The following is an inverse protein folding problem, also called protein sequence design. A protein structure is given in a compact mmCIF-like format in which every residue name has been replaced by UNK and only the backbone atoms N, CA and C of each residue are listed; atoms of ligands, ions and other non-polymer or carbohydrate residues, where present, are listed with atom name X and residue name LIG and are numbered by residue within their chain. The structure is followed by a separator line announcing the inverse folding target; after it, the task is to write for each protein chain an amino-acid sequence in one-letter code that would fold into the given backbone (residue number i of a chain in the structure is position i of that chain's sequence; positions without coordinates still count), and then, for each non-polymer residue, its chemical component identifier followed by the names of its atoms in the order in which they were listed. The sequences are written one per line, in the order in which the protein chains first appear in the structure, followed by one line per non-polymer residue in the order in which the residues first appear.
data_IF_387956005817
#
_entry.id   IF_387956005817
#
_cell.length_a   1.000
_cell.length_b   1.000
_cell.length_c   1.000
_cell.angle_alpha   90.00
_cell.angle_beta   90.00
_cell.angle_gamma   90.00
#
_symmetry.space_group_name_H-M   'P 1'
#
loop_
_entity.id
_entity.type
_entity.pdbx_description
1 polymer ?
#
# COMPACT_ATOMS: atom_id res chain seq x y z
N UNK A 1 -17.34 7.73 -0.26
CA UNK A 1 -16.45 7.28 -0.70
C UNK A 1 -15.47 6.96 0.22
N UNK A 2 -14.46 6.11 0.64
CA UNK A 2 -13.30 6.30 1.53
C UNK A 2 -12.49 6.72 1.04
N UNK A 3 -11.51 7.30 1.85
CA UNK A 3 -10.08 7.98 1.15
C UNK A 3 -9.11 7.34 1.73
N UNK A 4 -8.00 7.74 1.21
CA UNK A 4 -6.65 6.92 1.63
C UNK A 4 -6.10 8.60 2.25
N UNK A 5 -5.24 8.63 3.38
CA UNK A 5 -4.01 9.50 2.99
C UNK A 5 -2.53 9.40 2.95
N UNK A 6 -2.32 9.49 2.13
CA UNK A 6 -0.20 8.87 1.48
C UNK A 6 0.38 10.35 2.43
N UNK A 7 0.92 10.04 3.40
CA UNK A 7 2.28 10.42 4.47
C UNK A 7 3.49 10.71 3.30
N UNK A 8 3.92 11.54 2.73
CA UNK A 8 4.64 11.40 1.95
C UNK A 8 6.13 12.07 2.86
N UNK A 9 7.86 11.78 2.49
CA UNK A 9 8.75 11.27 3.39
C UNK A 9 8.77 13.59 3.12
N UNK A 10 8.46 14.33 2.24
CA UNK A 10 9.07 15.59 3.01
C UNK A 10 7.95 15.99 4.18
N UNK A 11 6.80 15.31 4.60
CA UNK A 11 6.05 15.65 5.61
C UNK A 11 4.59 15.90 4.76
N UNK A 12 4.31 16.52 3.77
CA UNK A 12 2.76 16.57 3.39
C UNK A 12 2.22 15.41 3.36
N UNK A 13 1.06 15.39 3.09
CA UNK A 13 -0.17 14.06 3.32
C UNK A 13 -0.66 14.63 2.34
N UNK A 14 -1.14 13.70 1.03
CA UNK A 14 -2.23 14.08 0.15
C UNK A 14 -3.17 12.79 0.26
N UNK A 15 -4.77 13.56 0.35
CA UNK A 15 -5.48 12.72 0.27
C UNK A 15 -6.53 12.57 -1.05
N UNK A 16 -6.80 11.20 -1.19
CA UNK A 16 -7.49 10.86 -2.32
C UNK A 16 -8.31 10.29 -2.14
N UNK A 17 -9.57 10.17 -2.97
CA UNK A 17 -10.71 9.41 -3.32
C UNK A 17 -9.86 7.64 -3.69
N UNK A 18 -11.07 6.84 -2.77
CA UNK A 18 -10.28 5.49 -3.13
C UNK A 18 -11.74 4.67 -2.59
N UNK A 19 -12.04 3.96 -4.43
CA UNK A 19 -13.10 3.55 -4.23
C UNK A 19 -12.98 1.81 -3.93
N UNK A 20 -14.52 1.41 -3.25
CA UNK A 20 -13.95 0.16 -2.67
C UNK A 20 -13.67 -0.71 -3.83
N UNK A 21 -13.22 -2.06 -3.19
CA UNK A 21 -12.28 -2.95 -4.14
C UNK A 21 -11.17 -2.70 -5.33
N UNK A 22 -10.63 -1.41 -4.91
CA UNK A 22 -9.27 -0.82 -5.50
C UNK A 22 -8.24 -1.41 -3.92
N UNK A 23 -7.18 -2.15 -4.33
CA UNK A 23 -5.81 -2.02 -3.67
C UNK A 23 -5.27 -0.94 -3.23
N UNK A 24 -4.18 -0.66 -1.87
CA UNK A 24 -3.53 0.59 -1.84
C UNK A 24 -2.82 1.03 -3.13
N UNK A 25 -1.92 -0.12 -3.46
CA UNK A 25 -1.02 -0.17 -4.63
C UNK A 25 -2.02 0.83 -5.61
N UNK A 26 -3.38 0.35 -5.97
CA UNK A 26 -3.91 0.38 -7.20
C UNK A 26 -4.09 1.68 -7.41
N UNK A 27 -4.82 2.68 -6.27
CA UNK A 27 -4.76 4.01 -5.55
C UNK A 27 -3.48 4.44 -6.15
N UNK A 28 -2.50 4.49 -5.19
CA UNK A 28 -1.42 4.75 -5.48
C UNK A 28 -0.79 5.24 -6.98
N UNK A 29 -0.79 4.54 -7.79
CA UNK A 29 -0.63 4.34 -8.83
C UNK A 29 -1.60 5.19 -9.48
N UNK A 30 -3.16 5.10 -9.40
CA UNK A 30 -4.11 5.66 -10.00
C UNK A 30 -3.83 7.32 -9.67
N UNK A 31 -3.29 7.43 -8.97
CA UNK A 31 -3.37 9.41 -8.38
C UNK A 31 -1.63 9.56 -8.86
N UNK A 32 -1.03 8.88 -9.31
CA UNK A 32 0.41 8.77 -9.85
C UNK A 32 1.32 9.54 -7.66
N UNK A 33 1.33 8.42 -7.36
CA UNK A 33 2.38 8.90 -5.99
C UNK A 33 3.25 8.26 -6.14
N UNK A 34 4.59 9.23 -6.14
CA UNK A 34 6.08 9.40 -6.95
C UNK A 34 6.27 8.22 -6.11
N UNK A 35 6.51 7.77 -5.29
CA UNK A 35 7.01 6.18 -4.44
C UNK A 35 6.40 5.28 -5.01
N UNK A 36 5.28 5.01 -5.14
CA UNK A 36 4.37 3.35 -5.51
C UNK A 36 4.28 3.39 -7.02
N UNK A 37 5.34 2.47 -7.35
CA UNK A 37 5.69 2.09 -8.69
C UNK A 37 4.83 0.96 -9.35
N UNK A 38 3.81 0.19 -8.35
CA UNK A 38 3.60 -1.12 -8.69
C UNK A 38 4.13 -1.94 -10.16
N UNK A 39 5.48 -2.10 -9.77
CA UNK A 39 6.12 -2.53 -11.36
C UNK A 39 5.65 -4.38 -11.68
N UNK A 40 5.14 -4.77 -10.39
CA UNK A 40 4.43 -6.22 -11.02
C UNK A 40 3.26 -6.48 -11.46
N UNK A 41 2.31 -5.10 -11.24
CA UNK A 41 0.79 -5.19 -11.40
C UNK A 41 0.43 -5.80 -10.03
N UNK A 42 0.23 -6.14 -8.97
CA UNK A 42 0.26 -6.52 -8.08
C UNK A 42 -0.07 -8.16 -8.44
N UNK A 43 1.16 -8.92 -8.81
CA UNK A 43 1.54 -10.02 -8.64
C UNK A 43 2.28 -11.20 -7.62
N UNK A 44 2.77 -10.02 -6.53
CA UNK A 44 3.48 -10.38 -5.66
C UNK A 44 4.90 -11.01 -6.42
N UNK A 45 5.51 -9.93 -6.76
CA UNK A 45 6.72 -10.06 -7.79
C UNK A 45 7.90 -9.14 -7.41
N UNK A 46 7.81 -8.48 -6.96
CA UNK A 46 8.37 -7.21 -6.62
C UNK A 46 7.98 -6.44 -5.19
N UNK A 47 8.85 -5.64 -5.21
CA UNK A 47 8.62 -5.22 -3.55
C UNK A 47 8.32 -3.08 -3.77
N UNK A 48 8.04 -2.57 -5.15
CA UNK A 48 8.26 -1.37 -5.55
C UNK A 48 6.98 -0.41 -4.73
N UNK A 49 6.00 -1.40 -4.52
CA UNK A 49 4.87 -1.04 -3.97
C UNK A 49 4.67 -0.77 -2.47
N UNK A 50 6.13 -0.93 -1.95
CA UNK A 50 6.02 -1.00 -0.46
C UNK A 50 5.32 0.32 0.09
N UNK A 51 5.09 0.16 1.71
CA UNK A 51 4.29 1.29 2.41
C UNK A 51 4.54 1.05 3.75
N UNK A 52 4.29 1.92 4.43
CA UNK A 52 4.24 1.62 6.29
C UNK A 52 2.55 2.09 6.19
N UNK A 53 2.36 0.98 7.16
CA UNK A 53 0.63 1.16 7.73
C UNK A 53 0.85 1.98 8.72
N UNK A 54 -0.04 3.15 8.70
CA UNK A 54 -0.30 3.51 9.87
C UNK A 54 -0.79 2.47 11.50
N UNK A 55 -0.33 2.66 12.50
CA UNK A 55 -0.46 1.90 13.70
C UNK A 55 -1.99 1.57 13.46
N UNK A 56 -2.95 3.09 13.87
CA UNK A 56 -4.32 2.45 13.85
C UNK A 56 -5.21 1.94 12.98
N UNK A 57 -4.47 1.45 11.76
CA UNK A 57 -4.84 0.70 10.65
C UNK A 57 -4.33 -0.81 10.68
N UNK A 58 -3.11 -1.09 11.17
CA UNK A 58 -2.60 -1.95 11.27
C UNK A 58 -3.17 -3.85 11.37
N UNK A 59 -4.54 -3.53 12.45
CA UNK A 59 -5.24 -4.84 13.04
C UNK A 59 -6.16 -4.74 12.02
N UNK A 60 -6.41 -4.06 10.73
CA UNK A 60 -7.38 -3.44 10.07
C UNK A 60 -7.22 -4.34 8.71
N UNK A 61 -6.31 -3.65 8.01
CA UNK A 61 -5.23 -4.17 6.56
C UNK A 61 -5.03 -5.81 6.90
N UNK A 62 -4.63 -6.41 7.94
CA UNK A 62 -4.05 -7.94 7.66
C UNK A 62 -4.99 -8.59 7.32
N UNK A 63 -4.49 -9.80 6.86
CA UNK A 63 -5.46 -11.10 6.04
C UNK A 63 -5.83 -11.08 7.48
N UNK A 64 -7.02 -12.12 6.52
CA UNK A 64 -8.41 -12.64 7.81
C UNK A 64 -7.39 -13.52 8.49
N UNK A 65 -6.32 -14.69 8.25
CA UNK A 65 -5.58 -15.07 8.98
C UNK A 65 -4.80 -14.72 9.98
N UNK A 66 -4.65 -13.36 9.76
CA UNK A 66 -3.66 -12.56 11.14
C UNK A 66 -2.44 -12.20 10.24
N UNK A 67 -1.66 -12.35 10.05
CA UNK A 67 -0.25 -12.09 10.19
C UNK A 67 0.03 -11.02 8.27
N UNK A 68 1.10 -11.08 7.97
CA UNK A 68 1.78 -11.00 6.77
C UNK A 68 2.42 -12.00 6.42
N UNK A 69 2.34 -12.64 5.01
CA UNK A 69 2.31 -13.83 4.04
C UNK A 69 3.91 -14.04 3.78
N UNK A 70 4.58 -15.01 4.35
CA UNK A 70 5.80 -14.88 4.09
C UNK A 70 6.28 -14.73 2.94
N UNK A 71 6.12 -15.30 1.89
CA UNK A 71 6.20 -14.54 0.23
C UNK A 71 6.17 -12.89 0.15
N UNK A 72 5.44 -12.35 0.98
CA UNK A 72 5.35 -10.51 0.96
C UNK A 72 6.83 -10.33 1.51
N UNK A 73 6.76 -11.01 2.82
CA UNK A 73 7.97 -11.04 3.69
C UNK A 73 9.16 -10.86 2.94
N UNK A 74 9.71 -12.40 2.49
CA UNK A 74 10.94 -12.52 1.30
C UNK A 74 10.89 -11.40 0.43
N UNK A 75 10.13 -10.50 -0.12
CA UNK A 75 10.22 -9.91 -1.41
C UNK A 75 10.84 -8.07 -0.68
N UNK A 76 10.27 -7.73 0.58
CA UNK A 76 11.00 -6.96 1.13
C UNK A 76 12.10 -6.81 2.09
N UNK A 77 12.40 -8.02 2.49
CA UNK A 77 13.72 -8.43 2.84
C UNK A 77 15.27 -8.25 2.14
N UNK A 78 14.96 -8.09 0.72
CA UNK A 78 15.85 -7.57 -0.67
C UNK A 78 16.71 -6.58 -0.57
#
# INVERSE_FOLDING_TARGET
MPHIHFFQIDGTTITVDAPIGLSVMEIGVKHSMDKIDGACGGSLACATCHVYVHPDWWDKVLPDEGDVSEEEEDMLDL
#
